data_IF_154763275621
#
_entry.id   IF_154763275621
#
_cell.length_a   1.000
_cell.length_b   1.000
_cell.length_c   1.000
_cell.angle_alpha   90.00
_cell.angle_beta   90.00
_cell.angle_gamma   90.00
#
_symmetry.space_group_name_H-M   'P 1'
#
loop_
_entity.id
_entity.type
_entity.pdbx_description
1 polymer ?
#
# COMPACT_ATOMS: atom_id res chain seq x y z
N UNK A 1 -17.39 -2.18 52.69
CA UNK A 1 -16.59 -1.95 50.67
C UNK A 1 -15.61 -2.99 50.48
N UNK A 2 -15.62 -4.36 50.81
CA UNK A 2 -15.12 -5.41 50.94
C UNK A 2 -15.64 -6.53 49.37
N UNK A 3 -16.97 -6.38 49.56
CA UNK A 3 -17.86 -6.77 48.30
C UNK A 3 -17.94 -6.26 46.92
N UNK A 4 -17.98 -4.78 47.27
CA UNK A 4 -17.49 -4.34 45.57
C UNK A 4 -16.20 -4.56 45.08
N UNK A 5 -15.18 -5.03 45.88
CA UNK A 5 -13.45 -4.92 45.33
C UNK A 5 -13.78 -6.18 44.92
N UNK A 6 -14.44 -7.33 45.63
CA UNK A 6 -14.38 -8.65 44.76
C UNK A 6 -15.25 -8.67 43.75
N UNK A 7 -16.34 -7.94 43.58
CA UNK A 7 -17.55 -8.01 42.29
C UNK A 7 -16.41 -7.46 41.35
N UNK A 8 -15.73 -5.96 41.39
CA UNK A 8 -14.57 -5.22 40.58
C UNK A 8 -13.33 -6.19 39.86
N UNK A 9 -13.22 -7.16 40.82
CA UNK A 9 -11.72 -7.79 40.73
C UNK A 9 -12.54 -8.83 39.45
N UNK A 10 -13.57 -9.42 39.73
CA UNK A 10 -14.07 -10.65 38.98
C UNK A 10 -14.67 -10.27 37.52
N UNK A 11 -15.01 -8.68 37.70
CA UNK A 11 -15.55 -8.08 36.35
C UNK A 11 -14.19 -7.89 35.10
N UNK A 12 -13.17 -7.73 35.80
CA UNK A 12 -11.63 -7.06 35.37
C UNK A 12 -11.29 -8.35 34.69
N UNK A 13 -11.51 -9.67 35.17
CA UNK A 13 -11.03 -11.67 35.15
C UNK A 13 -11.96 -11.59 33.95
N UNK A 14 -13.27 -11.37 34.00
CA UNK A 14 -13.81 -11.88 32.45
C UNK A 14 -13.86 -10.95 31.48
N UNK A 15 -13.92 -9.28 31.86
CA UNK A 15 -13.15 -8.73 30.61
C UNK A 15 -11.69 -9.09 29.72
N UNK A 16 -11.19 -9.55 30.59
CA UNK A 16 -9.69 -10.01 29.97
C UNK A 16 -9.89 -11.22 29.60
N UNK A 17 -10.67 -12.35 30.03
CA UNK A 17 -11.18 -13.92 29.23
C UNK A 17 -11.91 -13.49 27.91
N UNK A 18 -12.60 -12.41 28.04
CA UNK A 18 -13.48 -12.18 26.88
C UNK A 18 -12.46 -11.38 25.65
N UNK A 19 -11.79 -10.61 26.31
CA UNK A 19 -10.82 -10.08 25.23
C UNK A 19 -9.79 -10.92 24.74
N UNK A 20 -9.20 -12.11 25.15
CA UNK A 20 -8.12 -12.95 25.05
C UNK A 20 -9.20 -13.96 23.62
N UNK A 21 -10.42 -14.21 24.65
CA UNK A 21 -11.24 -15.19 23.53
C UNK A 21 -11.31 -14.58 21.88
N UNK A 22 -11.91 -13.36 22.27
CA UNK A 22 -12.05 -12.41 20.80
C UNK A 22 -10.56 -12.01 19.97
N UNK A 23 -9.35 -12.08 20.82
CA UNK A 23 -8.50 -12.13 19.73
C UNK A 23 -8.00 -13.45 19.32
N UNK A 24 -8.75 -14.62 20.23
CA UNK A 24 -8.04 -16.07 19.85
C UNK A 24 -8.91 -16.10 18.55
N UNK A 25 -10.07 -15.72 18.54
CA UNK A 25 -11.42 -16.07 17.46
C UNK A 25 -10.57 -14.70 15.84
N UNK A 26 -10.11 -14.11 16.47
CA UNK A 26 -9.61 -12.91 15.20
C UNK A 26 -8.40 -13.49 14.44
N UNK A 27 -7.53 -14.43 15.45
CA UNK A 27 -6.65 -14.75 14.25
C UNK A 27 -7.02 -15.97 14.00
N UNK A 28 -7.73 -16.85 14.53
CA UNK A 28 -7.80 -17.82 13.69
C UNK A 28 -8.80 -17.93 12.64
N UNK A 29 -9.76 -16.60 12.67
CA UNK A 29 -10.39 -16.19 10.83
C UNK A 29 -9.56 -15.42 10.06
N UNK A 30 -8.68 -14.99 10.50
CA UNK A 30 -7.45 -14.21 9.54
C UNK A 30 -6.62 -15.50 9.02
N UNK A 31 -6.30 -16.40 10.46
CA UNK A 31 -5.72 -17.57 9.89
C UNK A 31 -6.25 -18.60 8.42
N UNK A 32 -7.31 -18.68 8.64
CA UNK A 32 -8.48 -19.82 7.79
C UNK A 32 -8.62 -18.50 6.41
N UNK A 33 -8.76 -17.53 6.30
CA UNK A 33 -8.63 -16.58 5.25
C UNK A 33 -7.10 -16.62 4.69
N UNK A 34 -6.38 -16.49 5.19
CA UNK A 34 -4.64 -16.74 4.59
C UNK A 34 -4.55 -17.51 4.06
N UNK A 35 -5.67 -19.00 4.75
CA UNK A 35 -4.87 -20.40 4.05
C UNK A 35 -5.93 -20.34 2.70
N UNK A 36 -7.15 -19.96 2.68
CA UNK A 36 -8.08 -19.81 0.96
C UNK A 36 -7.74 -19.02 0.66
N UNK A 37 -6.63 -17.89 0.64
CA UNK A 37 -5.78 -16.55 -0.53
C UNK A 37 -4.87 -17.63 -0.66
N UNK A 38 -3.94 -18.68 -0.02
CA UNK A 38 -2.74 -18.85 -0.18
C UNK A 38 -3.30 -20.54 -1.40
N UNK A 39 -4.25 -21.07 -1.05
CA UNK A 39 -4.88 -21.94 -1.65
C UNK A 39 -5.19 -21.41 -3.21
N UNK A 40 -5.58 -20.67 -3.45
CA UNK A 40 -6.43 -19.77 -4.65
C UNK A 40 -4.89 -19.61 -5.51
N UNK A 41 -4.72 -20.22 -7.03
CA UNK A 41 -3.94 -20.14 -8.22
C UNK A 41 -4.03 -19.26 -8.91
N UNK A 42 -3.31 -18.04 -9.34
CA UNK A 42 -3.22 -16.96 -9.78
C UNK A 42 -2.99 -17.65 -11.44
N UNK A 43 -3.73 -17.59 -12.84
CA UNK A 43 -3.55 -17.69 -14.00
C UNK A 43 -1.86 -17.45 -14.63
N UNK A 44 -1.26 -17.51 -15.41
CA UNK A 44 -0.06 -17.26 -16.09
C UNK A 44 -0.41 -15.93 -16.73
N UNK A 45 0.51 -14.96 -17.14
CA UNK A 45 0.71 -14.13 -17.84
C UNK A 45 -0.37 -14.47 -19.83
N UNK A 46 0.37 -15.59 -20.00
CA UNK A 46 0.12 -15.78 -20.92
C UNK A 46 -1.41 -16.22 -21.53
N UNK A 47 -2.63 -15.98 -20.61
CA UNK A 47 -4.12 -15.82 -21.05
C UNK A 47 -4.76 -14.55 -20.11
N UNK A 48 -5.12 -14.00 -21.16
CA UNK A 48 -5.79 -12.75 -20.25
C UNK A 48 -7.30 -13.33 -20.20
N UNK A 49 -7.86 -14.60 -20.70
CA UNK A 49 -9.38 -14.90 -20.51
C UNK A 49 -9.34 -15.39 -19.54
N UNK A 50 -8.47 -16.63 -18.77
CA UNK A 50 -8.28 -17.17 -18.01
C UNK A 50 -8.12 -16.40 -16.80
N UNK A 51 -7.88 -15.09 -16.67
CA UNK A 51 -7.65 -13.80 -15.63
C UNK A 51 -8.76 -13.23 -15.74
N UNK A 52 -10.01 -13.10 -16.27
CA UNK A 52 -11.17 -12.59 -16.39
C UNK A 52 -11.96 -13.88 -15.48
N UNK A 53 -11.97 -14.54 -16.02
CA UNK A 53 -12.32 -15.90 -15.43
C UNK A 53 -12.10 -15.95 -13.58
N UNK A 54 -10.82 -16.11 -13.68
CA UNK A 54 -10.29 -16.36 -12.25
C UNK A 54 -11.02 -14.97 -11.37
N UNK A 55 -11.59 -13.81 -11.89
CA UNK A 55 -11.73 -12.72 -11.18
C UNK A 55 -13.31 -12.42 -10.90
N UNK A 56 -14.00 -13.59 -12.06
CA UNK A 56 -15.63 -13.42 -11.73
C UNK A 56 -15.48 -14.61 -10.77
N UNK A 57 -14.95 -15.80 -10.26
CA UNK A 57 -15.44 -16.79 -9.79
C UNK A 57 -14.53 -16.16 -8.19
N UNK A 58 -13.98 -14.90 -8.23
CA UNK A 58 -13.47 -13.90 -6.51
C UNK A 58 -14.74 -14.35 -6.32
N UNK A 59 -14.38 -13.78 -4.85
CA UNK A 59 -16.03 -13.21 -4.06
C UNK A 59 -15.22 -11.63 -3.52
N UNK A 60 -16.81 -11.11 -3.29
CA UNK A 60 -16.25 -9.63 -3.85
C UNK A 60 -15.50 -9.03 -2.93
N UNK A 61 -15.40 -9.27 -1.07
CA UNK A 61 -14.46 -9.32 -0.09
C UNK A 61 -13.09 -9.48 -0.71
N UNK A 62 -12.83 -10.27 -1.44
CA UNK A 62 -11.51 -11.08 -1.73
C UNK A 62 -10.45 -10.22 -2.54
N UNK A 63 -11.61 -9.54 -3.94
CA UNK A 63 -11.55 -8.96 -5.05
C UNK A 63 -10.43 -8.22 -4.63
N UNK A 64 -10.61 -7.04 -3.72
CA UNK A 64 -9.03 -6.20 -3.79
C UNK A 64 -8.16 -6.81 -3.08
N UNK A 65 -7.75 -7.46 -2.77
CA UNK A 65 -6.69 -8.65 -2.50
C UNK A 65 -5.97 -8.87 -3.24
N UNK A 66 -7.30 -9.48 -4.22
CA UNK A 66 -6.57 -10.29 -5.54
C UNK A 66 -6.50 -9.50 -7.09
N UNK A 67 -6.94 -8.31 -6.98
CA UNK A 67 -6.32 -7.82 -7.91
C UNK A 67 -5.12 -6.67 -7.50
N UNK A 68 -4.40 -6.78 -6.20
CA UNK A 68 -3.63 -6.53 -5.49
C UNK A 68 -2.47 -7.78 -6.03
N UNK A 69 -2.61 -8.97 -5.97
CA UNK A 69 -1.92 -9.89 -5.66
C UNK A 69 -1.46 -10.35 -7.50
N UNK A 70 -2.59 -10.08 -8.29
CA UNK A 70 -2.77 -10.18 -9.43
C UNK A 70 -2.45 -9.07 -10.62
N UNK A 71 -2.06 -7.61 -9.71
CA UNK A 71 -0.98 -6.46 -10.35
C UNK A 71 0.12 -6.82 -11.30
N UNK A 72 0.71 -7.43 -11.21
CA UNK A 72 1.75 -7.39 -12.77
C UNK A 72 1.25 -8.77 -13.74
N UNK A 73 0.27 -8.98 -13.53
CA UNK A 73 -0.78 -9.35 -14.79
C UNK A 73 -2.10 -8.15 -15.60
N UNK A 74 -2.65 -7.30 -14.74
CA UNK A 74 -3.00 -6.25 -15.04
C UNK A 74 -2.36 -5.48 -16.15
N UNK A 75 -1.98 -5.55 -17.30
CA UNK A 75 -0.94 -4.89 -17.88
C UNK A 75 -2.25 -4.37 -19.18
N UNK A 76 -1.41 -3.16 -19.99
CA UNK A 76 -2.21 -2.71 -21.21
C UNK A 76 -2.63 -4.04 -21.89
N UNK A 77 -1.63 -5.04 -22.52
CA UNK A 77 -2.38 -6.17 -22.97
C UNK A 77 -3.69 -6.69 -22.56
N UNK A 78 -3.89 -6.94 -21.33
CA UNK A 78 -4.87 -7.78 -20.49
C UNK A 78 -6.15 -6.51 -21.01
N UNK A 79 -5.92 -5.11 -20.68
CA UNK A 79 -7.30 -4.88 -20.53
C UNK A 79 -7.40 -4.32 -21.76
N UNK A 80 -6.63 -4.21 -22.87
CA UNK A 80 -7.18 -4.00 -24.30
C UNK A 80 -7.72 -5.43 -24.63
N UNK A 81 -7.49 -6.59 -23.96
CA UNK A 81 -7.49 -8.18 -24.49
C UNK A 81 -9.47 -7.97 -23.84
N UNK A 82 -9.52 -7.60 -22.91
CA UNK A 82 -10.80 -7.20 -21.71
C UNK A 82 -11.57 -6.70 -22.84
N UNK A 83 -11.29 -5.15 -23.05
CA UNK A 83 -11.86 -4.07 -23.68
C UNK A 83 -12.47 -4.87 -25.55
N UNK A 84 -11.73 -5.79 -26.19
CA UNK A 84 -11.81 -6.10 -27.61
C UNK A 84 -13.38 -7.44 -26.76
N UNK A 85 -12.68 -7.93 -25.84
CA UNK A 85 -14.16 -8.93 -25.22
C UNK A 85 -15.51 -8.42 -25.19
N UNK A 86 -15.56 -7.01 -24.54
CA UNK A 86 -16.71 -6.68 -24.28
C UNK A 86 -17.59 -5.69 -25.50
N UNK A 87 -16.69 -5.85 -26.18
CA UNK A 87 -17.56 -5.42 -27.87
C UNK A 87 -17.88 -6.72 -28.24
N UNK A 88 -17.70 -7.64 -28.07
CA UNK A 88 -18.14 -8.81 -28.62
C UNK A 88 -19.35 -9.42 -28.00
N UNK A 89 -19.28 -8.87 -26.60
CA UNK A 89 -20.41 -9.58 -25.67
C UNK A 89 -22.11 -8.43 -25.88
N UNK A 90 -23.20 -9.33 -25.24
CA UNK A 90 -24.22 -8.52 -25.05
C UNK A 90 -24.96 -8.72 -23.88
N UNK A 91 -26.01 -7.62 -23.76
CA UNK A 91 -26.42 -7.97 -22.49
C UNK A 91 -25.81 -7.68 -21.15
N UNK A 92 -26.10 -9.04 -20.35
CA UNK A 92 -25.64 -9.37 -18.64
C UNK A 92 -23.83 -9.45 -18.91
N UNK A 93 -23.50 -10.29 -19.77
CA UNK A 93 -22.16 -10.79 -19.87
C UNK A 93 -21.50 -9.46 -20.16
N UNK A 94 -21.81 -8.61 -21.03
CA UNK A 94 -21.27 -7.44 -21.42
C UNK A 94 -21.74 -6.18 -20.05
N UNK A 95 -21.94 -5.84 -19.45
CA UNK A 95 -22.33 -5.54 -18.26
C UNK A 95 -21.37 -5.59 -16.89
N UNK A 96 -21.41 -7.54 -17.03
CA UNK A 96 -20.39 -7.99 -15.76
C UNK A 96 -18.53 -7.86 -16.56
N UNK A 97 -18.37 -7.95 -17.73
CA UNK A 97 -17.29 -7.65 -17.90
C UNK A 97 -16.87 -5.77 -18.11
N UNK A 98 -17.73 -5.68 -18.36
CA UNK A 98 -17.45 -3.84 -18.04
C UNK A 98 -17.41 -3.31 -16.51
N UNK A 99 -18.26 -4.15 -15.47
CA UNK A 99 -17.66 -3.80 -14.22
C UNK A 99 -16.75 -4.17 -14.04
N UNK A 100 -16.66 -5.45 -14.26
CA UNK A 100 -14.71 -5.92 -13.91
C UNK A 100 -13.68 -5.33 -14.46
N UNK A 101 -13.77 -4.22 -15.82
CA UNK A 101 -13.04 -3.88 -16.34
C UNK A 101 -12.38 -2.28 -14.94
N UNK A 102 -14.02 -1.68 -14.95
CA UNK A 102 -13.91 -0.74 -13.89
C UNK A 102 -13.09 -0.91 -12.96
N UNK A 103 -13.78 -1.75 -12.55
CA UNK A 103 -12.89 -2.27 -10.80
C UNK A 103 -11.90 -2.43 -11.00
N UNK A 104 -10.93 -3.41 -12.10
CA UNK A 104 -9.60 -3.91 -12.31
C UNK A 104 -8.81 -2.12 -12.37
N UNK A 105 -9.08 -1.78 -13.31
CA UNK A 105 -8.58 -0.71 -13.75
C UNK A 105 -8.65 0.48 -12.76
N UNK A 106 -9.64 1.25 -11.76
CA UNK A 106 -9.07 1.93 -11.13
C UNK A 106 -8.35 1.01 -9.83
N UNK A 107 -9.04 0.11 -9.46
CA UNK A 107 -7.78 -0.18 -7.95
C UNK A 107 -6.31 -0.51 -8.89
N UNK A 108 -5.98 -0.48 -9.87
CA UNK A 108 -4.58 -0.74 -10.69
C UNK A 108 -3.79 0.62 -10.38
N UNK A 109 -5.03 1.83 -10.91
CA UNK A 109 -4.15 3.08 -11.05
C UNK A 109 -4.13 3.76 -9.16
N UNK A 110 -5.37 3.30 -8.64
CA UNK A 110 -4.98 3.17 -6.93
C UNK A 110 -4.17 3.06 -6.51
N UNK A 111 -3.05 1.72 -7.05
CA UNK A 111 -2.51 0.87 -6.45
C UNK A 111 -0.95 1.59 -6.52
N UNK A 112 -0.95 1.59 -8.17
CA UNK A 112 0.21 2.37 -8.75
C UNK A 112 0.91 3.53 -8.44
N UNK A 113 -0.22 4.74 -7.96
CA UNK A 113 -0.02 5.91 -7.63
C UNK A 113 0.20 5.69 -6.21
N UNK A 114 0.11 4.91 -4.91
CA UNK A 114 -0.32 4.74 -3.84
C UNK A 114 1.45 4.19 -3.74
N UNK A 115 1.55 2.93 -4.45
CA UNK A 115 2.98 2.79 -4.67
C UNK A 115 4.45 3.28 -5.20
N UNK A 116 3.80 4.70 -6.20
CA UNK A 116 4.37 5.46 -6.57
C UNK A 116 4.92 6.38 -5.19
N UNK A 117 3.79 6.99 -5.03
CA UNK A 117 3.65 7.86 -3.50
C UNK A 117 4.66 7.10 -2.43
N UNK A 118 4.77 5.78 -2.25
CA UNK A 118 5.77 5.08 -1.07
C UNK A 118 6.72 4.66 -1.27
N UNK A 119 6.94 4.47 -3.13
CA UNK A 119 8.34 4.01 -3.13
C UNK A 119 9.29 4.97 -3.26
N UNK A 120 8.53 6.46 -3.56
CA UNK A 120 9.27 8.08 -4.52
C UNK A 120 10.21 8.36 -3.24
N UNK A 121 9.86 8.59 -1.60
CA UNK A 121 10.63 8.96 -0.92
C UNK A 121 12.09 8.62 -0.62
N UNK A 122 12.23 7.30 -1.02
CA UNK A 122 13.42 6.76 -1.10
C UNK A 122 14.43 6.92 -1.83
N UNK A 123 13.79 6.66 -2.84
CA UNK A 123 14.14 7.30 -4.25
C UNK A 123 14.30 8.38 -4.97
N UNK A 124 13.53 9.27 -4.49
CA UNK A 124 13.96 10.98 -4.35
C UNK A 124 15.11 11.52 -3.74
N UNK A 125 14.91 10.47 -2.58
CA UNK A 125 16.23 11.01 -1.33
C UNK A 125 17.34 10.68 -1.89
N UNK A 126 17.42 9.00 -2.46
CA UNK A 126 18.63 8.83 -3.20
C UNK A 126 18.99 10.24 -4.33
N UNK A 127 18.22 10.35 -5.14
CA UNK A 127 18.52 11.29 -6.24
C UNK A 127 19.13 12.41 -5.56
N UNK A 128 18.15 13.09 -4.62
CA UNK A 128 18.59 14.40 -3.85
C UNK A 128 19.92 14.13 -3.11
N UNK A 129 20.83 13.07 -2.63
CA UNK A 129 21.40 13.06 -1.87
C UNK A 129 23.01 12.48 -2.63
N UNK A 130 22.57 12.07 -3.76
CA UNK A 130 23.75 11.44 -4.66
C UNK A 130 23.84 12.64 -6.34
N UNK A 131 22.95 13.68 -6.06
CA UNK A 131 22.96 14.62 -7.09
C UNK A 131 24.33 15.30 -7.09
N UNK A 132 25.40 15.72 -8.44
CA UNK A 132 26.26 16.18 -7.86
C UNK A 132 26.08 17.57 -7.42
N UNK A 133 25.26 17.97 -7.96
CA UNK A 133 24.88 20.22 -7.63
C UNK A 133 23.39 19.64 -6.66
N UNK A 134 23.28 19.79 -5.39
CA UNK A 134 22.49 19.36 -5.00
C UNK A 134 21.26 20.61 -4.60
N UNK A 135 21.91 21.88 -4.82
CA UNK A 135 20.63 23.12 -4.78
C UNK A 135 19.76 22.76 -6.23
N UNK A 136 20.59 22.27 -7.62
CA UNK A 136 19.76 22.50 -8.73
C UNK A 136 18.80 21.49 -8.62
N UNK A 137 18.99 20.30 -8.05
CA UNK A 137 18.71 18.83 -8.02
C UNK A 137 16.38 19.14 -6.70
N UNK A 138 17.19 20.20 -5.82
CA UNK A 138 15.99 20.88 -4.83
C UNK A 138 15.18 21.19 -5.91
N UNK A 139 15.77 21.85 -6.89
CA UNK A 139 14.61 23.37 -7.11
C UNK A 139 14.11 22.51 -8.43
N UNK A 140 14.54 21.30 -8.76
CA UNK A 140 14.50 20.37 -9.93
C UNK A 140 12.78 19.50 -9.28
N UNK A 141 13.15 19.28 -7.88
CA UNK A 141 12.15 18.20 -7.21
C UNK A 141 11.00 19.32 -6.33
N UNK A 142 11.49 20.80 -6.62
CA UNK A 142 10.15 21.60 -6.34
C UNK A 142 9.34 22.04 -7.25
N UNK A 143 9.58 21.85 -9.04
CA UNK A 143 9.19 21.90 -9.88
C UNK A 143 7.94 20.83 -10.54
N UNK A 144 9.45 19.27 -10.19
CA UNK A 144 8.31 18.15 -10.28
C UNK A 144 7.41 17.79 -9.44
N UNK A 145 7.49 18.70 -8.42
CA UNK A 145 6.18 17.88 -7.12
C UNK A 145 7.11 17.21 -6.41
N UNK A 146 8.06 16.63 -6.47
CA UNK A 146 8.84 15.72 -5.97
C UNK A 146 9.24 15.60 -4.32
N UNK A 147 9.34 16.98 -4.05
CA UNK A 147 9.72 17.79 -2.58
C UNK A 147 8.44 17.44 -2.17
N UNK A 148 8.07 16.37 -0.64
CA UNK A 148 6.81 16.50 -0.33
C UNK A 148 7.06 16.04 1.26
N UNK A 149 6.06 16.29 1.89
CA UNK A 149 5.91 16.12 3.34
C UNK A 149 6.76 14.58 4.06
N UNK A 150 5.91 13.84 3.26
CA UNK A 150 7.02 12.44 3.26
C UNK A 150 8.48 12.39 2.96
N UNK A 151 9.00 13.19 1.87
CA UNK A 151 10.57 13.17 2.02
C UNK A 151 10.94 13.61 2.99
N UNK A 152 10.46 15.16 3.32
CA UNK A 152 10.90 15.70 4.68
C UNK A 152 10.98 15.11 5.69
N UNK A 153 9.97 14.25 6.37
CA UNK A 153 9.53 13.08 7.50
C UNK A 153 10.99 12.01 7.20
N UNK A 154 11.18 11.26 6.14
CA UNK A 154 12.30 10.57 5.93
C UNK A 154 13.44 11.24 5.97
N UNK A 155 14.09 12.07 5.48
CA UNK A 155 15.23 13.14 5.71
C UNK A 155 15.45 13.54 7.38
N UNK A 156 14.29 13.71 7.92
CA UNK A 156 14.09 13.56 9.83
C UNK A 156 14.21 12.85 10.52
N UNK A 157 13.66 11.85 10.12
CA UNK A 157 13.79 10.22 10.71
C UNK A 157 15.13 10.07 10.46
N UNK A 158 16.15 10.17 9.20
CA UNK A 158 17.14 9.56 9.06
C UNK A 158 18.54 10.36 10.00
N UNK A 159 18.29 11.37 10.11
CA UNK A 159 18.98 12.82 10.94
C UNK A 159 19.04 12.03 12.67
N UNK A 160 17.86 11.73 12.61
CA UNK A 160 17.51 11.27 14.06
C UNK A 160 18.64 9.78 14.23
N UNK A 161 17.79 8.80 13.45
CA UNK A 161 18.40 7.63 13.52
C UNK A 161 20.26 7.91 13.35
N UNK A 162 20.91 8.49 12.77
CA UNK A 162 22.33 8.96 12.65
C UNK A 162 22.89 9.54 14.24
N UNK A 163 22.02 10.30 14.01
CA UNK A 163 22.74 10.87 15.90
C UNK A 163 22.57 9.83 16.68
N UNK A 164 21.14 9.26 16.87
CA UNK A 164 21.34 8.23 17.82
C UNK A 164 22.51 7.24 17.90
N UNK A 165 22.83 6.57 16.40
CA UNK A 165 23.89 5.83 16.47
C UNK A 165 25.65 6.48 16.17
N UNK A 166 25.48 7.79 16.81
CA UNK A 166 26.69 8.55 16.93
C UNK A 166 27.64 9.14 15.67
N UNK A 167 26.67 8.88 14.51
CA UNK A 167 27.32 9.30 12.97
C UNK A 167 27.01 10.78 12.89
N UNK A 168 27.94 11.46 13.71
CA UNK A 168 27.81 12.93 13.28
C UNK A 168 27.66 13.89 12.18
N UNK A 169 28.48 13.14 11.12
CA UNK A 169 28.62 13.98 10.26
C UNK A 169 27.78 13.96 9.64
N UNK A 170 26.90 12.64 9.00
CA UNK A 170 25.82 12.10 8.15
C UNK A 170 24.37 12.71 8.70
N UNK A 171 24.68 12.95 10.32
CA UNK A 171 23.37 13.39 10.76
C UNK A 171 23.43 14.90 10.53
N UNK A 172 24.85 15.58 10.74
CA UNK A 172 24.54 17.19 10.20
C UNK A 172 24.63 17.29 8.54
N UNK A 173 25.47 16.53 7.68
CA UNK A 173 25.13 16.74 6.50
C UNK A 173 23.48 16.43 6.26
N UNK A 174 22.71 15.32 6.79
CA UNK A 174 21.34 15.22 6.62
C UNK A 174 20.40 16.47 6.82
N UNK A 175 20.64 16.93 8.17
CA UNK A 175 20.16 18.43 8.46
C UNK A 175 20.55 19.71 7.64
N UNK A 176 21.73 19.85 6.86
CA UNK A 176 21.59 20.65 6.24
C UNK A 176 20.65 20.96 4.98
N UNK A 177 20.69 19.38 4.65
CA UNK A 177 19.28 19.39 3.23
C UNK A 177 18.20 19.45 3.58
N UNK A 178 17.80 19.49 4.49
CA UNK A 178 16.59 18.86 5.46
C UNK A 178 15.97 20.58 5.58
N UNK A 179 17.17 21.44 5.83
CA UNK A 179 17.25 22.91 6.22
C UNK A 179 16.94 23.57 5.02
N UNK A 180 17.29 23.24 3.80
CA UNK A 180 17.64 23.80 2.64
C UNK A 180 16.07 23.02 1.65
N UNK A 181 15.61 21.95 2.37
CA UNK A 181 14.62 21.58 1.57
C UNK A 181 13.10 22.49 2.14
N UNK A 182 13.41 22.42 3.34
CA UNK A 182 12.35 23.40 4.23
C UNK A 182 11.38 24.60 3.68
N UNK A 183 12.12 25.16 2.79
CA UNK A 183 12.63 26.87 2.33
C UNK A 183 11.05 26.83 1.17
N UNK A 184 11.08 25.06 0.86
CA UNK A 184 9.82 25.15 -0.70
C UNK A 184 8.99 23.93 0.03
N UNK A 185 8.64 24.01 1.43
CA UNK A 185 7.65 22.94 1.68
C UNK A 185 7.10 24.00 2.37
N UNK A 186 5.77 23.91 2.43
CA UNK A 186 5.13 24.56 3.03
C UNK A 186 4.26 24.03 4.16
N UNK A 187 4.28 24.31 5.54
CA UNK A 187 3.91 23.39 6.50
C UNK A 187 2.56 23.49 6.85
#
# INVERSE_FOLDING_TARGET
MLIDRRLGVKAQEAEKEAEEEAKKRHKEEREKLQAERDARVQPGPEDPEALVRYFFETEINEMEYEIVRCRPLLTDDFFNSLKASIEKEEGLEKEKREALYTVTSGFVGFVDQTTKAMLQPRERMMKLLTAKDKKAMILEMVETGELDINLMALLKTNENTAREAGLTQEADFMKKIYNACSKFVSV
#
